data_IF_522182899617
#
_entry.id   IF_522182899617
#
_cell.length_a   1.000
_cell.length_b   1.000
_cell.length_c   1.000
_cell.angle_alpha   90.00
_cell.angle_beta   90.00
_cell.angle_gamma   90.00
#
_symmetry.space_group_name_H-M   'P 1'
#
loop_
_entity.id
_entity.type
_entity.pdbx_description
1 polymer ?
#
# COMPACT_ATOMS: atom_id res chain seq x y z
N UNK A 1 -0.07 -2.49 1.71
CA UNK A 1 -1.31 -1.92 1.85
C UNK A 1 -1.66 -0.25 1.31
N UNK A 2 -0.43 0.32 2.18
CA UNK A 2 -0.73 1.85 1.64
C UNK A 2 -0.42 2.06 0.01
N UNK A 3 0.04 1.31 -0.73
CA UNK A 3 0.04 1.45 -1.98
C UNK A 3 -1.36 1.40 -2.98
N UNK A 4 -1.89 0.63 -2.56
CA UNK A 4 -3.47 0.50 -3.11
C UNK A 4 -4.13 1.24 -2.26
N UNK A 5 -4.17 1.76 -0.97
CA UNK A 5 -4.99 3.22 -0.97
C UNK A 5 -4.99 4.07 -1.46
N UNK A 6 -3.65 4.53 -2.22
CA UNK A 6 -3.14 5.65 -2.66
C UNK A 6 -3.80 5.28 -4.09
N UNK A 7 -3.32 4.19 -5.01
CA UNK A 7 -3.67 3.89 -6.47
C UNK A 7 -4.88 3.65 -6.89
N UNK A 8 -5.47 2.74 -6.21
CA UNK A 8 -7.04 2.31 -6.53
C UNK A 8 -7.89 3.38 -6.46
N UNK A 9 -8.22 4.36 -5.39
CA UNK A 9 -8.91 5.60 -5.51
C UNK A 9 -8.82 6.61 -6.57
N UNK A 10 -7.57 6.52 -6.65
CA UNK A 10 -6.87 7.59 -7.69
C UNK A 10 -7.21 6.96 -8.88
N UNK A 11 -7.11 5.30 -9.13
CA UNK A 11 -7.28 5.18 -10.79
C UNK A 11 -8.87 4.71 -10.88
N UNK A 12 -9.48 4.26 -9.94
CA UNK A 12 -10.62 3.72 -10.08
C UNK A 12 -12.33 4.72 -10.26
N UNK A 13 -12.07 5.45 -8.89
CA UNK A 13 -12.57 6.74 -8.69
C UNK A 13 -12.41 7.64 -9.35
N UNK A 14 -11.60 8.26 -9.31
CA UNK A 14 -11.26 9.76 -9.93
C UNK A 14 -10.49 9.77 -11.28
N UNK A 15 -10.04 8.67 -12.00
CA UNK A 15 -9.26 8.55 -13.36
C UNK A 15 -8.28 9.15 -13.57
N UNK A 16 -7.18 9.55 -12.25
CA UNK A 16 -6.31 10.40 -12.41
C UNK A 16 -5.13 9.55 -12.85
N UNK A 17 -5.13 8.34 -12.51
CA UNK A 17 -3.49 7.43 -12.89
C UNK A 17 -4.15 6.09 -13.38
N UNK A 18 -3.25 6.09 -14.65
CA UNK A 18 -3.40 4.68 -15.70
C UNK A 18 -3.72 3.59 -15.26
N UNK A 19 -3.55 3.29 -14.07
CA UNK A 19 -3.71 2.22 -13.49
C UNK A 19 -3.76 1.87 -11.78
N UNK A 20 -4.84 1.12 -11.48
CA UNK A 20 -4.33 1.17 -10.00
C UNK A 20 -3.22 -0.04 -9.36
N UNK A 21 -2.42 -0.37 -9.64
CA UNK A 21 -1.11 0.14 -9.70
C UNK A 21 0.21 0.94 -10.37
N UNK A 22 0.30 2.35 -10.09
CA UNK A 22 1.33 2.90 -11.20
C UNK A 22 2.12 3.54 -10.05
N UNK A 23 1.02 4.91 -9.34
CA UNK A 23 2.18 5.88 -8.47
C UNK A 23 2.40 5.13 -7.63
N UNK A 24 1.82 5.24 -6.32
CA UNK A 24 2.45 3.77 -5.29
C UNK A 24 2.41 2.53 -5.23
N UNK A 25 3.00 2.03 -6.37
CA UNK A 25 4.02 0.84 -6.76
C UNK A 25 5.13 1.27 -7.47
N UNK A 26 4.99 2.50 -7.76
CA UNK A 26 6.67 2.61 -8.48
C UNK A 26 7.56 2.71 -7.19
N UNK A 27 8.76 2.33 -7.19
CA UNK A 27 10.29 2.08 -6.71
C UNK A 27 10.69 3.60 -7.04
N UNK A 28 10.84 4.64 -8.20
CA UNK A 28 10.53 5.88 -8.46
C UNK A 28 9.83 7.02 -6.94
N UNK A 29 8.81 6.25 -7.05
CA UNK A 29 7.76 7.26 -5.76
C UNK A 29 8.19 6.90 -4.74
N UNK A 30 8.40 5.72 -4.38
CA UNK A 30 8.67 5.28 -2.58
C UNK A 30 10.78 5.45 -2.53
N UNK A 31 11.23 5.72 -3.32
CA UNK A 31 12.41 6.37 -3.39
C UNK A 31 12.40 8.21 -2.75
N UNK A 32 11.33 8.52 -3.21
CA UNK A 32 11.16 9.93 -2.78
C UNK A 32 10.71 9.83 -1.77
N UNK A 33 9.38 8.80 -1.34
CA UNK A 33 8.54 8.70 -0.33
C UNK A 33 10.00 8.47 1.03
N UNK A 34 10.72 7.41 0.33
CA UNK A 34 11.95 7.32 1.65
C UNK A 34 12.67 8.15 2.01
N UNK A 35 12.80 8.79 1.17
CA UNK A 35 13.78 10.60 1.95
C UNK A 35 13.26 11.37 2.71
N UNK A 36 11.50 11.75 2.40
CA UNK A 36 10.79 12.10 3.21
C UNK A 36 10.41 11.36 4.61
N UNK A 37 9.89 10.36 4.34
CA UNK A 37 9.85 9.24 5.92
C UNK A 37 10.68 9.26 6.69
N UNK A 38 12.14 9.32 6.04
CA UNK A 38 13.58 9.14 6.87
C UNK A 38 13.67 10.85 7.80
N UNK A 39 13.48 11.41 6.74
CA UNK A 39 13.98 13.19 7.13
C UNK A 39 12.92 13.61 8.51
N UNK A 40 11.65 12.86 8.29
CA UNK A 40 10.73 13.56 9.24
C UNK A 40 11.20 12.65 10.33
N UNK A 41 11.04 11.15 10.24
CA UNK A 41 11.38 10.12 11.66
C UNK A 41 12.62 10.61 11.98
N UNK A 42 13.97 11.12 11.59
CA UNK A 42 14.84 11.48 12.27
C UNK A 42 14.61 12.65 13.16
N UNK A 43 14.18 13.69 12.96
CA UNK A 43 13.30 15.03 13.44
C UNK A 43 12.57 14.73 14.80
N UNK A 44 12.55 13.18 14.39
CA UNK A 44 10.84 12.76 15.79
C UNK A 44 11.69 11.83 16.97
N UNK A 45 12.55 11.16 16.30
CA UNK A 45 13.23 10.04 17.11
C UNK A 45 12.56 8.74 16.83
N UNK A 46 11.80 8.60 15.34
CA UNK A 46 10.96 7.85 15.18
C UNK A 46 11.61 6.43 14.18
N UNK A 47 12.69 6.54 13.72
CA UNK A 47 13.48 5.56 12.69
C UNK A 47 13.45 4.39 12.87
N UNK A 48 13.10 3.91 14.04
CA UNK A 48 12.88 2.32 13.94
C UNK A 48 11.37 2.17 13.36
N UNK A 49 10.43 3.31 13.46
CA UNK A 49 9.05 3.09 13.32
C UNK A 49 9.06 3.81 11.33
N UNK A 50 10.14 4.04 10.82
CA UNK A 50 10.09 4.59 9.61
C UNK A 50 10.64 3.67 8.67
N UNK A 51 12.04 2.67 9.63
CA UNK A 51 12.54 1.35 8.68
C UNK A 51 10.97 0.53 8.47
N UNK A 52 10.25 0.08 9.91
CA UNK A 52 9.43 -0.61 9.38
C UNK A 52 8.27 -0.50 8.49
N UNK A 53 7.90 0.95 8.18
CA UNK A 53 6.81 1.46 7.26
C UNK A 53 7.51 1.19 5.98
N UNK A 54 8.85 1.23 5.52
CA UNK A 54 9.44 1.78 4.63
C UNK A 54 10.26 -0.03 4.12
N UNK A 55 10.09 -0.88 5.19
CA UNK A 55 10.53 -2.41 4.77
C UNK A 55 8.89 -3.24 4.26
N UNK A 56 7.90 -2.70 5.38
CA UNK A 56 6.31 -3.08 4.40
C UNK A 56 5.85 -2.55 3.46
N UNK A 57 6.14 -1.52 2.73
CA UNK A 57 5.92 -1.19 1.79
C UNK A 57 6.68 -1.61 0.50
N UNK A 58 8.06 -1.76 1.16
CA UNK A 58 8.50 -2.59 -0.15
C UNK A 58 8.41 -3.90 -0.44
N UNK A 59 7.74 -4.65 0.52
CA UNK A 59 7.95 -5.94 0.87
C UNK A 59 6.23 -6.28 -0.08
N UNK A 60 5.34 -5.27 0.14
CA UNK A 60 4.26 -5.32 -0.30
C UNK A 60 4.23 -4.89 -1.99
N UNK A 61 5.34 -3.66 -2.33
CA UNK A 61 5.24 -3.58 -3.62
C UNK A 61 6.23 -4.77 -4.29
N UNK A 62 6.78 -5.50 -3.92
CA UNK A 62 7.65 -6.64 -4.34
C UNK A 62 6.66 -8.04 -4.51
N UNK A 63 6.05 -8.24 -3.30
CA UNK A 63 4.84 -8.90 -3.48
C UNK A 63 3.74 -8.98 -4.44
N UNK A 64 3.22 -7.81 -4.57
CA UNK A 64 2.75 -7.64 -5.73
C UNK A 64 3.04 -8.00 -7.34
N UNK A 65 4.10 -8.05 -7.78
CA UNK A 65 5.15 -8.33 -9.14
C UNK A 65 5.62 -9.56 -9.08
N UNK A 66 6.07 -10.14 -7.64
CA UNK A 66 6.34 -11.29 -7.87
C UNK A 66 6.12 -12.42 -9.07
N UNK A 67 4.04 -12.96 -8.57
CA UNK A 67 3.97 -13.74 -9.60
C UNK A 67 4.18 -13.23 -10.81
N UNK A 68 4.28 -12.27 -11.30
CA UNK A 68 4.30 -11.87 -12.99
C UNK A 68 5.61 -11.90 -13.50
N UNK A 69 6.94 -12.07 -12.50
CA UNK A 69 8.54 -11.99 -12.86
C UNK A 69 8.31 -13.65 -13.00
N UNK A 70 7.86 -14.51 -11.42
CA UNK A 70 8.10 -15.30 -11.57
C UNK A 70 7.22 -16.04 -13.33
N UNK A 71 6.07 -15.90 -13.68
CA UNK A 71 5.24 -16.31 -14.90
C UNK A 71 6.25 -15.78 -16.42
N UNK A 72 7.19 -14.36 -16.13
CA UNK A 72 7.94 -13.51 -17.05
C UNK A 72 7.03 -12.98 -17.88
N UNK A 73 6.11 -12.48 -17.16
CA UNK A 73 4.80 -11.23 -17.80
C UNK A 73 5.48 -10.12 -17.79
N UNK A 74 6.68 -9.73 -18.38
CA UNK A 74 7.77 -8.50 -17.77
C UNK A 74 6.69 -7.35 -18.18
N UNK A 75 6.05 -7.05 -19.05
CA UNK A 75 5.33 -6.09 -19.55
C UNK A 75 4.42 -5.51 -17.76
N UNK A 76 3.92 -6.22 -16.55
CA UNK A 76 3.49 -5.81 -15.55
C UNK A 76 4.33 -5.49 -14.72
N UNK A 77 5.46 -5.48 -14.68
CA UNK A 77 6.52 -4.80 -13.81
C UNK A 77 7.27 -3.54 -14.60
N UNK A 78 6.53 -3.49 -15.53
CA UNK A 78 6.50 -1.82 -16.19
C UNK A 78 6.33 -0.86 -14.73
N UNK A 79 5.28 -1.30 -14.12
CA UNK A 79 4.60 -0.25 -12.48
C UNK A 79 6.31 0.05 -11.91
N UNK A 80 7.38 -0.66 -11.60
CA UNK A 80 8.18 -0.52 -11.01
C UNK A 80 8.87 0.65 -11.18
N UNK A 81 9.18 1.43 -12.43
CA UNK A 81 10.12 2.34 -12.51
C UNK A 81 8.66 3.33 -13.36
N UNK A 82 7.29 3.62 -12.92
CA UNK A 82 6.79 4.53 -13.06
C UNK A 82 6.68 5.95 -12.85
N UNK A 83 7.48 7.05 -13.46
CA UNK A 83 6.42 7.22 -14.69
C UNK A 83 7.61 7.14 -16.20
N UNK A 84 9.16 6.63 -15.53
CA UNK A 84 10.02 5.96 -16.68
C UNK A 84 9.28 5.15 -17.85
N UNK A 85 8.61 3.96 -17.27
CA UNK A 85 8.04 3.12 -17.93
C UNK A 85 6.54 3.30 -17.89
N UNK A 86 6.35 2.57 -19.31
CA UNK A 86 4.53 2.44 -19.29
C UNK A 86 4.25 1.59 -18.12
N UNK A 87 3.02 1.90 -17.58
CA UNK A 87 2.41 0.67 -16.99
C UNK A 87 1.63 -0.19 -17.88
N UNK A 88 1.05 -1.55 -17.20
CA UNK A 88 0.73 -2.44 -17.63
C UNK A 88 -0.97 -2.01 -17.51
N UNK A 89 -1.48 -2.30 -18.04
CA UNK A 89 -3.31 -2.02 -17.94
C UNK A 89 -4.21 -3.04 -18.38
N UNK A 90 -4.76 -3.43 -16.93
CA UNK A 90 -6.01 -4.60 -16.34
C UNK A 90 -6.77 -4.04 -17.59
N UNK A 91 -7.54 -5.13 -18.27
CA UNK A 91 -8.57 -4.78 -19.03
C UNK A 91 -9.86 -4.65 -17.95
N UNK A 92 -10.51 -3.39 -18.07
CA UNK A 92 -12.01 -3.21 -17.76
C UNK A 92 -11.72 -2.51 -16.53
N UNK A 93 -10.47 -2.36 -16.02
CA UNK A 93 -10.03 -1.83 -14.59
C UNK A 93 -10.39 -0.55 -14.15
N UNK A 94 -9.89 0.20 -15.39
CA UNK A 94 -10.68 1.86 -15.11
C UNK A 94 -12.15 2.06 -14.85
N UNK A 95 -13.54 1.08 -15.16
CA UNK A 95 -14.21 0.95 -15.04
C UNK A 95 -14.81 -0.05 -13.82
N UNK A 96 -14.19 -0.35 -12.56
CA UNK A 96 -14.25 -1.29 -11.75
C UNK A 96 -14.42 0.32 -10.53
N UNK A 97 -15.04 0.05 -9.27
CA UNK A 97 -14.77 0.86 -8.54
C UNK A 97 -14.63 0.14 -7.36
N UNK A 98 -14.33 0.63 -5.99
CA UNK A 98 -13.67 0.41 -4.74
C UNK A 98 -15.02 -0.68 -4.26
N UNK A 99 -16.34 -0.02 -4.32
CA UNK A 99 -17.64 -0.54 -3.95
C UNK A 99 -17.99 -1.94 -4.94
N UNK A 100 -17.82 -1.82 -5.90
CA UNK A 100 -17.97 -3.04 -7.30
C UNK A 100 -16.77 -4.54 -6.78
N UNK A 101 -15.63 -4.15 -6.36
CA UNK A 101 -15.01 -4.85 -6.46
C UNK A 101 -15.08 -5.27 -5.05
N UNK A 102 -15.75 -5.01 -3.74
CA UNK A 102 -15.68 -5.85 -2.76
C UNK A 102 -17.35 -6.87 -2.83
N UNK A 103 -18.59 -6.12 -3.71
CA UNK A 103 -19.11 -6.72 -4.54
C UNK A 103 -19.63 -8.05 -5.40
N UNK A 104 -18.51 -7.69 -6.03
CA UNK A 104 -18.12 -8.94 -6.65
C UNK A 104 -17.29 -9.73 -6.38
N UNK A 105 -16.69 -10.05 -5.11
CA UNK A 105 -15.51 -10.59 -4.62
C UNK A 105 -16.06 -12.09 -4.33
N UNK A 106 -15.89 -13.21 -5.29
CA UNK A 106 -16.26 -14.50 -4.99
C UNK A 106 -14.62 -15.21 -3.29
N UNK A 107 -15.86 -16.45 -2.59
CA UNK A 107 -14.88 -16.95 -2.04
C UNK A 107 -13.95 -17.77 -2.79
N UNK A 108 -13.92 -18.27 -3.10
CA UNK A 108 -12.77 -18.91 -4.37
C UNK A 108 -12.03 -17.66 -4.08
N UNK A 109 -11.57 -16.33 -4.71
CA UNK A 109 -10.72 -15.66 -4.10
C UNK A 109 -10.47 -14.85 -3.27
N UNK A 110 -10.54 -15.37 -1.84
CA UNK A 110 -10.51 -15.52 -0.60
C UNK A 110 -9.18 -16.31 -0.35
N UNK A 111 -9.57 -18.24 -0.75
CA UNK A 111 -8.71 -18.70 -0.40
C UNK A 111 -7.21 -18.58 -1.09
N UNK A 112 -6.18 -17.31 -0.72
CA UNK A 112 -5.00 -16.84 -1.55
C UNK A 112 -4.06 -17.25 0.14
N UNK A 113 -3.02 -17.36 -0.40
CA UNK A 113 -1.50 -17.57 0.57
C UNK A 113 -1.58 -16.40 0.89
N UNK A 114 -1.56 -14.93 0.19
CA UNK A 114 -2.03 -13.99 0.56
C UNK A 114 -2.77 -13.58 2.11
N UNK A 115 -4.25 -14.30 1.74
CA UNK A 115 -5.18 -14.12 2.38
C UNK A 115 -4.56 -15.05 4.35
N UNK A 116 -3.99 -15.74 3.84
CA UNK A 116 -3.78 -17.07 5.23
C UNK A 116 -2.26 -15.73 5.68
N UNK A 117 -1.25 -15.33 4.82
CA UNK A 117 -0.32 -14.58 5.43
C UNK A 117 -0.33 -13.74 6.42
N UNK A 118 -1.39 -12.80 5.77
CA UNK A 118 -2.28 -11.75 6.42
C UNK A 118 -2.74 -11.86 7.59
N UNK A 119 -3.76 -12.98 7.70
CA UNK A 119 -3.81 -13.66 8.83
C UNK A 119 -3.49 -13.79 9.98
N UNK A 120 -2.03 -14.54 9.41
CA UNK A 120 -0.94 -14.72 10.78
C UNK A 120 -0.31 -13.40 10.89
N UNK A 121 -0.43 -12.78 9.96
CA UNK A 121 0.90 -11.31 10.70
C UNK A 121 -0.06 -10.57 11.36
N UNK A 122 -1.77 -10.32 11.06
CA UNK A 122 -2.57 -9.88 11.88
C UNK A 122 -2.91 -10.39 13.58
N UNK A 123 -2.43 -11.82 13.36
CA UNK A 123 -2.86 -12.56 14.38
C UNK A 123 -1.40 -12.59 15.35
N UNK A 124 -0.48 -12.38 15.04
CA UNK A 124 0.82 -11.70 15.76
C UNK A 124 0.78 -10.57 16.15
N UNK A 125 0.65 -9.62 15.30
CA UNK A 125 0.31 -8.64 15.77
C UNK A 125 -0.83 -8.20 17.04
N UNK A 126 -1.84 -8.81 17.09
CA UNK A 126 -2.61 -8.95 18.36
C UNK A 126 -2.19 -9.40 19.45
N UNK A 127 -1.01 -10.49 19.48
CA UNK A 127 -0.89 -11.41 20.12
C UNK A 127 0.49 -10.36 20.86
N UNK A 128 0.89 -9.19 20.16
CA UNK A 128 1.84 -8.30 20.49
C UNK A 128 1.13 -6.99 21.42
N UNK A 129 0.31 -7.29 21.64
CA UNK A 129 -0.52 -5.95 21.95
C UNK A 129 -0.79 -5.55 21.21
N UNK A 130 -1.23 -4.97 20.07
CA UNK A 130 -1.48 -3.86 18.85
C UNK A 130 -0.71 -3.29 18.85
N UNK A 131 0.79 -3.06 18.73
CA UNK A 131 1.76 -1.82 18.75
C UNK A 131 1.27 -0.77 17.86
N UNK A 132 0.98 -0.10 18.32
CA UNK A 132 0.59 1.75 17.33
C UNK A 132 -0.26 2.03 17.38
N UNK A 133 -1.34 1.41 17.96
CA UNK A 133 -2.49 1.50 18.01
C UNK A 133 -3.12 2.50 19.58
N UNK A 134 -2.44 2.90 20.77
CA UNK A 134 -2.26 3.70 21.96
C UNK A 134 -1.55 4.87 21.13
N UNK A 135 -0.50 5.01 20.34
CA UNK A 135 0.05 6.27 19.79
C UNK A 135 -1.04 6.85 18.93
N UNK A 136 -1.85 6.09 17.82
CA UNK A 136 -2.02 6.77 16.68
C UNK A 136 -3.59 7.38 17.79
N UNK A 137 -4.18 6.73 18.83
CA UNK A 137 -5.28 7.16 19.28
C UNK A 137 -4.91 8.65 20.53
N UNK A 138 -3.61 8.35 20.68
CA UNK A 138 -2.82 9.71 21.70
C UNK A 138 -2.76 10.73 21.03
N UNK A 139 -2.27 10.07 19.26
CA UNK A 139 -1.97 11.44 18.30
C UNK A 139 -3.53 12.24 17.75
N UNK A 140 -4.76 11.31 17.72
CA UNK A 140 -5.73 11.91 17.08
C UNK A 140 -6.31 12.52 18.21
N UNK A 141 -6.32 12.45 19.51
CA UNK A 141 -6.79 12.96 20.61
C UNK A 141 -6.09 14.46 21.01
N UNK A 142 -5.11 14.28 21.01
CA UNK A 142 -4.70 15.78 20.79
C UNK A 142 -4.48 16.81 19.92
N UNK A 143 -4.82 16.16 19.11
CA UNK A 143 -5.32 16.94 17.96
C UNK A 143 -6.33 17.61 17.63
N UNK A 144 -7.86 16.99 18.27
CA UNK A 144 -9.00 17.29 18.59
C UNK A 144 -8.73 18.08 19.40
N UNK A 145 -8.19 17.83 21.10
CA UNK A 145 -8.63 19.25 21.31
C UNK A 145 -8.05 20.33 21.43
N UNK A 146 -6.48 20.67 20.47
CA UNK A 146 -6.14 21.69 20.26
C UNK A 146 -6.80 22.53 18.75
N UNK A 147 -7.99 22.12 18.28
CA UNK A 147 -9.19 22.09 17.75
C UNK A 147 -10.28 22.73 18.27
N UNK A 148 -10.45 22.43 19.65
CA UNK A 148 -11.49 22.21 20.85
C UNK A 148 -10.98 24.05 21.48
N UNK A 149 -9.56 24.48 21.54
CA UNK A 149 -8.99 25.38 22.81
C UNK A 149 -8.82 26.74 21.52
#
# INVERSE_FOLDING_TARGET
>A
QLPDLIDKPLAWTFGLIPSGRSLAHSLVFLAGLSVIVWLLATRSGRRPEAGAFLVGYLTHVLADVLPAALAGEWAKLGTLLWPITPVFRYPDELDRSIIGFFLELRPAELVSLELGVTIVAFALWVVDGAPGIGTAVRFVRRRVERLRA
#
